data_IF_386868936886
#
_entry.id   IF_386868936886
#
_cell.length_a   1.000
_cell.length_b   1.000
_cell.length_c   1.000
_cell.angle_alpha   90.00
_cell.angle_beta   90.00
_cell.angle_gamma   90.00
#
_symmetry.space_group_name_H-M   'P 1'
#
loop_
_entity.id
_entity.type
_entity.pdbx_description
1 polymer ?
#
# COMPACT_ATOMS: atom_id res chain seq x y z
N UNK A 1 -14.55 -63.11 -52.68
CA UNK A 1 -13.83 -62.89 -51.66
C UNK A 1 -13.31 -61.37 -51.81
N UNK A 2 -14.47 -60.64 -50.65
CA UNK A 2 -13.88 -58.94 -50.72
C UNK A 2 -13.02 -58.68 -49.65
N UNK A 3 -11.84 -58.52 -49.68
CA UNK A 3 -10.71 -57.90 -48.33
C UNK A 3 -11.74 -56.57 -48.34
N UNK A 4 -11.51 -56.13 -46.62
CA UNK A 4 -11.81 -54.98 -45.72
C UNK A 4 -10.38 -54.45 -45.91
N UNK A 5 -10.35 -53.06 -46.30
CA UNK A 5 -9.22 -52.40 -45.56
C UNK A 5 -9.80 -51.95 -44.70
N UNK A 6 -8.99 -51.78 -43.16
CA UNK A 6 -9.35 -50.85 -41.88
C UNK A 6 -8.08 -50.00 -42.23
N UNK A 7 -8.80 -48.53 -42.15
CA UNK A 7 -8.08 -47.31 -41.85
C UNK A 7 -8.04 -47.26 -40.54
N UNK A 8 -5.97 -47.37 -40.07
CA UNK A 8 -6.22 -46.21 -38.80
C UNK A 8 -6.16 -45.17 -38.37
N UNK A 9 -6.80 -44.59 -38.04
CA UNK A 9 -6.95 -43.29 -37.52
C UNK A 9 -6.15 -42.71 -36.23
N UNK A 10 -4.88 -42.27 -36.66
CA UNK A 10 -3.84 -41.80 -35.31
C UNK A 10 -4.23 -40.86 -34.85
N UNK A 11 -4.66 -40.66 -33.58
CA UNK A 11 -4.90 -39.63 -32.90
C UNK A 11 -3.64 -39.50 -32.39
N UNK A 12 -3.36 -37.64 -32.90
CA UNK A 12 -1.76 -37.37 -32.47
C UNK A 12 -2.57 -36.28 -31.43
N UNK A 13 -2.24 -36.57 -30.19
CA UNK A 13 -3.07 -35.73 -28.70
C UNK A 13 -1.73 -34.62 -28.83
N UNK A 14 -2.05 -33.18 -29.19
CA UNK A 14 -1.43 -32.15 -29.21
C UNK A 14 -1.34 -32.41 -27.37
N UNK A 15 -0.28 -32.01 -26.36
CA UNK A 15 0.12 -31.63 -25.34
C UNK A 15 0.45 -30.52 -25.46
N UNK A 16 -0.49 -29.17 -25.38
CA UNK A 16 -0.51 -27.82 -25.18
C UNK A 16 0.57 -28.04 -23.72
N UNK A 17 1.52 -27.88 -23.60
CA UNK A 17 2.36 -27.39 -22.55
C UNK A 17 1.94 -26.10 -21.98
N UNK A 18 0.86 -25.74 -20.82
CA UNK A 18 0.94 -24.51 -20.34
C UNK A 18 2.11 -23.74 -20.09
N UNK A 19 2.11 -22.83 -20.77
CA UNK A 19 3.77 -22.13 -20.31
C UNK A 19 2.97 -21.46 -19.27
N UNK A 20 3.34 -21.79 -17.93
CA UNK A 20 3.30 -20.53 -16.69
C UNK A 20 4.05 -19.61 -16.98
N UNK A 21 3.09 -18.41 -16.96
CA UNK A 21 3.53 -16.92 -17.05
C UNK A 21 4.95 -16.83 -16.38
N UNK A 22 5.83 -16.09 -17.09
CA UNK A 22 6.75 -15.57 -16.44
C UNK A 22 6.61 -15.15 -15.31
N UNK A 23 7.08 -15.50 -13.80
CA UNK A 23 7.22 -14.81 -12.41
C UNK A 23 8.42 -13.74 -12.53
N UNK A 24 8.14 -12.54 -12.25
CA UNK A 24 8.79 -11.20 -11.71
C UNK A 24 9.45 -10.92 -10.70
N UNK A 25 9.81 -10.29 -9.88
CA UNK A 25 10.30 -9.32 -9.07
C UNK A 25 9.28 -7.92 -9.21
N UNK A 26 8.71 -7.79 -8.29
CA UNK A 26 7.62 -6.48 -8.21
C UNK A 26 8.63 -4.94 -9.08
N UNK A 27 9.82 -4.70 -8.53
CA UNK A 27 10.28 -3.83 -9.54
C UNK A 27 10.34 -4.12 -10.99
N UNK A 28 10.03 -5.30 -11.86
CA UNK A 28 10.04 -5.16 -12.78
C UNK A 28 8.11 -5.78 -13.12
N UNK A 29 7.58 -5.23 -12.66
CA UNK A 29 6.04 -5.36 -12.81
C UNK A 29 4.98 -4.54 -12.82
N UNK A 30 4.46 -4.38 -14.32
CA UNK A 30 4.86 -3.28 -15.30
C UNK A 30 3.37 -2.45 -14.14
N UNK A 31 2.69 -2.96 -13.46
CA UNK A 31 1.54 -2.04 -12.55
C UNK A 31 2.09 -1.65 -11.68
N UNK A 32 3.69 -1.63 -11.08
CA UNK A 32 4.45 -1.07 -10.13
C UNK A 32 5.04 0.19 -10.23
N UNK A 33 4.62 1.05 -10.47
CA UNK A 33 5.64 2.46 -10.61
C UNK A 33 6.38 2.70 -9.38
N UNK A 34 7.52 2.33 -9.38
CA UNK A 34 8.31 2.93 -8.21
C UNK A 34 8.55 4.82 -8.14
N UNK A 35 8.08 5.61 -6.78
CA UNK A 35 7.95 6.59 -6.51
C UNK A 35 9.09 7.29 -5.72
N UNK A 36 9.60 6.07 -4.90
CA UNK A 36 10.12 6.56 -3.81
C UNK A 36 11.46 5.01 -3.25
N UNK A 37 12.54 5.22 -3.30
CA UNK A 37 13.35 4.77 -2.15
C UNK A 37 14.52 5.09 -1.64
N UNK A 38 14.39 4.62 -0.15
CA UNK A 38 15.57 5.15 0.51
C UNK A 38 15.87 3.55 1.70
N UNK A 39 16.67 4.01 2.16
CA UNK A 39 17.31 3.07 3.63
C UNK A 39 15.77 2.22 4.27
N UNK A 40 15.00 2.91 4.15
CA UNK A 40 13.99 2.40 4.96
C UNK A 40 12.93 1.61 3.86
N UNK A 41 12.51 2.30 3.18
CA UNK A 41 10.95 1.57 2.38
C UNK A 41 11.31 1.80 0.58
N UNK A 42 10.82 0.82 -0.13
CA UNK A 42 10.64 0.76 -1.42
C UNK A 42 9.18 0.92 -1.89
N UNK A 43 8.55 2.04 -1.82
CA UNK A 43 7.32 2.55 -2.31
C UNK A 43 7.12 2.97 -3.81
N UNK A 44 5.62 2.06 -4.36
CA UNK A 44 5.21 2.00 -5.55
C UNK A 44 3.86 2.53 -5.27
N UNK A 45 3.56 3.25 -6.47
CA UNK A 45 2.16 3.67 -6.98
C UNK A 45 1.98 2.23 -7.87
N UNK A 46 0.55 1.40 -7.81
CA UNK A 46 0.18 0.25 -8.21
C UNK A 46 -1.39 0.73 -9.09
N UNK A 47 -1.28 0.60 -10.30
CA UNK A 47 -2.84 0.33 -11.26
C UNK A 47 -2.81 -0.34 -12.25
N UNK A 48 -4.05 -1.23 -11.80
CA UNK A 48 -4.77 -2.16 -12.26
C UNK A 48 -5.34 -1.85 -13.04
N UNK A 49 -5.62 -1.84 -14.56
CA UNK A 49 -7.20 -1.35 -15.02
C UNK A 49 -8.07 -2.10 -14.86
N UNK A 50 -9.10 -2.27 -14.68
CA UNK A 50 -10.83 -2.72 -15.59
C UNK A 50 -10.35 -4.22 -15.80
N UNK A 51 -10.57 -5.08 -15.27
CA UNK A 51 -10.52 -6.55 -15.59
C UNK A 51 -8.94 -7.04 -15.94
N UNK A 52 -8.37 -6.20 -16.39
CA UNK A 52 -7.04 -6.70 -15.74
C UNK A 52 -6.14 -7.43 -14.54
N UNK A 53 -5.15 -7.77 -14.62
CA UNK A 53 -3.96 -8.87 -14.01
C UNK A 53 -2.61 -8.29 -13.87
N UNK A 54 -2.02 -8.04 -12.94
CA UNK A 54 -0.69 -8.25 -12.51
C UNK A 54 -0.05 -9.19 -13.16
N UNK A 55 1.06 -9.03 -13.61
CA UNK A 55 2.15 -10.60 -13.51
C UNK A 55 2.04 -11.14 -12.18
N UNK A 56 2.78 -12.93 -12.55
CA UNK A 56 3.26 -13.36 -11.06
C UNK A 56 4.01 -12.62 -10.76
N UNK A 57 4.05 -11.72 -9.15
CA UNK A 57 5.41 -11.49 -8.78
C UNK A 57 5.44 -11.50 -7.55
N UNK A 58 7.04 -11.18 -7.27
CA UNK A 58 7.32 -11.69 -5.98
C UNK A 58 7.33 -10.38 -5.06
N UNK A 59 6.85 -10.67 -3.66
CA UNK A 59 7.07 -8.75 -2.78
C UNK A 59 8.65 -10.23 -1.69
N UNK A 60 9.74 -9.78 -1.71
CA UNK A 60 10.46 -10.45 -1.11
C UNK A 60 10.63 -9.61 0.24
N UNK A 61 10.11 -8.53 0.22
CA UNK A 61 10.13 -7.63 2.09
C UNK A 61 8.64 -7.91 2.42
N UNK A 62 8.29 -7.52 3.78
CA UNK A 62 7.04 -7.30 4.18
C UNK A 62 6.61 -5.80 3.28
N UNK A 63 5.67 -5.78 3.89
CA UNK A 63 5.20 -4.64 2.97
C UNK A 63 3.87 -3.93 3.78
N UNK A 64 3.26 -2.91 3.61
CA UNK A 64 2.06 -2.14 3.99
C UNK A 64 1.53 -1.92 2.64
N UNK A 65 0.32 -1.80 2.43
CA UNK A 65 -0.85 -1.37 1.57
C UNK A 65 -1.34 -0.27 1.55
N UNK A 66 -1.87 0.57 0.78
CA UNK A 66 -2.74 1.71 1.53
C UNK A 66 -4.16 1.77 -0.27
N UNK A 67 -5.11 1.44 0.11
CA UNK A 67 -6.04 1.35 -0.82
C UNK A 67 -6.49 2.74 -1.29
N UNK A 68 -6.96 2.52 -2.66
CA UNK A 68 -6.96 4.48 -3.08
C UNK A 68 -8.39 4.03 -3.82
N UNK A 69 -9.65 4.10 -3.27
CA UNK A 69 -10.86 4.46 -3.39
C UNK A 69 -11.58 2.73 -3.69
N UNK A 70 -13.07 2.45 -3.55
CA UNK A 70 -13.45 1.28 -3.32
C UNK A 70 -12.80 -0.12 -4.32
N UNK A 71 -12.69 -0.95 -4.08
CA UNK A 71 -12.08 -1.77 -4.89
C UNK A 71 -12.32 -3.45 -4.92
N UNK A 72 -12.53 -4.22 -6.01
CA UNK A 72 -13.17 -5.35 -5.77
C UNK A 72 -11.55 -6.36 -6.29
N UNK A 73 -10.84 -7.44 -5.87
CA UNK A 73 -9.30 -7.68 -6.23
C UNK A 73 -9.58 -9.81 -5.85
N UNK A 74 -9.47 -10.31 -6.55
CA UNK A 74 -9.12 -11.61 -6.62
C UNK A 74 -8.08 -11.58 -6.67
N UNK A 75 -7.08 -12.25 -5.53
CA UNK A 75 -5.44 -12.29 -4.83
C UNK A 75 -5.39 -13.62 -5.22
N UNK A 76 -4.20 -14.46 -5.94
CA UNK A 76 -3.67 -16.02 -6.20
C UNK A 76 -2.38 -15.49 -6.04
N UNK A 77 -2.18 -16.16 -4.64
CA UNK A 77 -1.09 -16.68 -4.32
C UNK A 77 -0.35 -17.83 -4.71
N UNK A 78 0.82 -17.70 -5.12
CA UNK A 78 1.66 -19.17 -6.03
C UNK A 78 1.24 -20.34 -5.09
N UNK A 79 0.39 -21.03 -5.35
CA UNK A 79 -0.01 -22.51 -5.27
C UNK A 79 -0.90 -22.50 -3.59
N UNK A 80 -1.58 -21.28 -3.96
CA UNK A 80 -2.59 -21.48 -2.93
C UNK A 80 -4.01 -20.87 -3.63
N UNK A 81 -5.41 -21.50 -3.40
CA UNK A 81 -6.50 -21.10 -4.54
C UNK A 81 -7.00 -19.11 -4.30
N UNK A 82 -7.11 -18.64 -5.50
CA UNK A 82 -7.57 -17.56 -5.21
C UNK A 82 -8.28 -16.92 -4.11
N UNK A 83 -8.39 -15.70 -3.41
CA UNK A 83 -9.09 -15.39 -2.29
C UNK A 83 -9.60 -13.87 -2.70
N UNK A 84 -11.23 -13.38 -2.76
CA UNK A 84 -11.52 -12.20 -2.72
C UNK A 84 -11.27 -11.55 -1.98
N UNK A 85 -11.12 -10.24 -2.20
CA UNK A 85 -10.71 -8.75 -1.17
C UNK A 85 -11.87 -7.88 -1.85
N UNK A 86 -12.47 -7.47 -1.01
CA UNK A 86 -13.50 -6.13 -0.82
C UNK A 86 -12.74 -5.11 -0.21
N UNK A 87 -11.89 -3.98 -0.73
CA UNK A 87 -11.09 -3.21 -0.02
C UNK A 87 -12.02 -1.76 0.04
N UNK A 88 -11.84 -1.02 1.12
CA UNK A 88 -12.36 0.40 1.19
C UNK A 88 -11.63 1.32 0.69
N UNK A 89 -11.55 2.24 0.48
CA UNK A 89 -10.93 3.47 0.32
C UNK A 89 -10.12 4.08 1.37
N UNK A 90 -8.90 3.97 1.23
CA UNK A 90 -7.80 4.20 2.72
C UNK A 90 -7.29 2.55 3.04
N UNK A 91 -8.24 1.77 3.05
CA UNK A 91 -8.21 0.26 3.43
C UNK A 91 -6.52 0.30 3.81
N UNK A 92 -5.86 -0.39 4.91
CA UNK A 92 -4.46 -0.41 5.15
C UNK A 92 -3.74 -1.31 6.02
N UNK A 93 -3.54 -2.45 4.95
CA UNK A 93 -3.07 -3.59 5.51
C UNK A 93 -1.25 -3.85 5.97
N UNK A 94 -1.30 -4.64 6.81
CA UNK A 94 0.34 -5.35 6.84
C UNK A 94 0.65 -6.85 5.90
N UNK A 95 1.34 -7.14 5.46
CA UNK A 95 1.36 -8.16 4.41
C UNK A 95 2.76 -9.14 4.55
N UNK A 96 3.02 -9.72 5.42
CA UNK A 96 4.28 -10.64 5.52
C UNK A 96 5.13 -10.46 3.75
N UNK A 97 6.14 -10.66 3.88
CA UNK A 97 6.72 -10.86 2.73
C UNK A 97 7.16 -12.23 2.32
N UNK A 98 8.13 -12.46 1.18
CA UNK A 98 8.75 -14.09 0.61
C UNK A 98 7.55 -14.28 0.47
N UNK A 99 6.49 -14.35 -0.75
CA UNK A 99 5.82 -14.96 -1.45
C UNK A 99 5.49 -14.03 -2.96
N UNK A 100 5.32 -14.66 -3.97
CA UNK A 100 4.50 -14.32 -5.40
C UNK A 100 2.75 -14.25 -5.39
N UNK A 101 2.43 -13.88 -5.86
CA UNK A 101 0.99 -13.23 -6.73
C UNK A 101 0.49 -12.65 -7.92
N UNK A 102 -0.92 -13.37 -8.16
CA UNK A 102 -1.77 -11.98 -9.20
C UNK A 102 -2.43 -11.60 -8.47
N UNK A 103 -2.70 -9.83 -8.47
CA UNK A 103 -3.79 -9.50 -8.16
C UNK A 103 -4.47 -9.20 -9.53
N UNK A 104 -5.95 -9.71 -9.57
CA UNK A 104 -6.90 -9.43 -10.59
C UNK A 104 -8.29 -8.73 -10.31
N UNK A 105 -8.11 -7.57 -11.09
CA UNK A 105 -8.81 -6.48 -10.58
C UNK A 105 -10.85 -6.84 -11.38
N UNK A 106 -11.35 -7.30 -10.24
CA UNK A 106 -12.59 -7.70 -10.82
C UNK A 106 -13.69 -6.66 -11.01
N UNK A 107 -13.32 -5.34 -11.00
CA UNK A 107 -14.24 -4.10 -10.53
C UNK A 107 -13.68 -3.45 -12.21
N UNK A 108 -15.05 -2.49 -12.66
CA UNK A 108 -15.05 -1.57 -13.67
C UNK A 108 -14.47 -0.10 -13.86
N UNK A 109 -13.73 -0.06 -12.50
CA UNK A 109 -12.74 0.89 -12.31
C UNK A 109 -11.54 0.27 -12.13
N UNK A 110 -10.19 1.26 -11.92
CA UNK A 110 -9.25 0.88 -11.78
C UNK A 110 -8.77 0.79 -10.28
N UNK A 111 -8.25 -0.60 -9.92
CA UNK A 111 -7.61 -0.74 -8.98
C UNK A 111 -6.62 -0.20 -8.41
N UNK A 112 -6.62 0.63 -7.41
CA UNK A 112 -5.24 1.53 -7.11
C UNK A 112 -4.81 1.16 -5.79
N UNK A 113 -3.55 0.84 -5.34
CA UNK A 113 -2.98 1.67 -4.14
C UNK A 113 -1.42 2.04 -4.11
N UNK A 114 -0.82 2.32 -3.20
CA UNK A 114 0.42 2.83 -2.55
C UNK A 114 0.91 1.80 -1.94
N UNK A 115 1.74 0.84 -2.37
CA UNK A 115 2.40 -0.46 -1.52
C UNK A 115 4.13 0.29 -1.13
N UNK A 116 3.88 -0.40 -0.23
CA UNK A 116 5.39 0.19 0.62
C UNK A 116 5.91 -0.84 1.32
N UNK A 117 7.23 -1.13 0.39
CA UNK A 117 8.28 -2.40 0.85
C UNK A 117 9.22 -1.86 2.27
N UNK A 118 9.36 -2.59 3.02
CA UNK A 118 10.20 -2.87 4.83
C UNK A 118 11.74 -3.19 4.18
N UNK A 119 11.98 -1.77 3.79
CA UNK A 119 12.90 -2.77 3.52
C UNK A 119 14.43 -2.83 4.84
N UNK A 120 14.07 -2.35 5.81
CA UNK A 120 15.07 -2.89 6.80
C UNK A 120 14.83 -4.04 7.76
N UNK A 121 15.75 -4.74 8.20
CA UNK A 121 15.42 -6.19 8.68
C UNK A 121 14.55 -5.64 10.11
N UNK A 122 13.60 -7.05 10.27
CA UNK A 122 13.17 -7.39 11.47
C UNK A 122 13.54 -6.91 12.87
N UNK A 123 14.83 -7.40 12.91
CA UNK A 123 15.88 -7.12 13.99
C UNK A 123 16.20 -5.41 14.34
N UNK A 124 16.60 -5.13 13.04
CA UNK A 124 16.64 -2.97 12.93
C UNK A 124 15.32 -2.50 13.76
N UNK A 125 14.34 -3.00 12.86
CA UNK A 125 12.38 -2.08 13.36
C UNK A 125 12.57 -2.73 14.55
N UNK A 126 12.93 -3.82 15.67
CA UNK A 126 12.78 -4.32 16.80
C UNK A 126 13.14 -3.59 18.00
N UNK A 127 13.44 -2.66 17.67
CA UNK A 127 14.57 -1.66 18.79
C UNK A 127 12.55 -1.09 19.04
N UNK A 128 12.37 -1.28 20.23
CA UNK A 128 11.40 -0.51 20.38
C UNK A 128 11.26 0.24 20.97
N UNK A 129 10.51 1.56 19.96
CA UNK A 129 10.54 3.28 20.36
C UNK A 129 9.33 2.87 21.71
N UNK A 130 9.99 3.31 22.94
CA UNK A 130 9.32 3.39 24.39
C UNK A 130 8.40 4.17 24.12
N UNK A 131 7.02 2.99 24.15
CA UNK A 131 5.72 3.76 24.08
C UNK A 131 4.48 3.34 22.99
N UNK A 132 5.29 3.08 21.96
CA UNK A 132 4.31 2.78 20.84
C UNK A 132 3.03 2.19 20.77
N UNK A 133 2.84 0.85 21.66
CA UNK A 133 2.05 -0.49 22.04
C UNK A 133 0.95 0.38 23.20
N UNK A 134 1.10 1.10 23.54
CA UNK A 134 -0.04 1.48 24.35
C UNK A 134 -0.71 2.24 24.52
N UNK A 135 -1.23 3.11 22.88
CA UNK A 135 -2.14 3.63 22.66
C UNK A 135 -2.72 3.27 21.13
N UNK A 136 -3.24 2.24 21.22
CA UNK A 136 -4.04 1.52 20.48
C UNK A 136 -5.30 2.67 20.33
N UNK A 137 -6.01 2.87 18.96
CA UNK A 137 -7.50 2.98 18.82
C UNK A 137 -7.43 4.41 18.20
N UNK A 138 -9.02 5.01 18.51
CA UNK A 138 -9.37 6.11 17.71
C UNK A 138 -8.78 6.97 18.47
N UNK A 139 -8.91 8.52 18.34
CA UNK A 139 -8.36 9.47 19.32
C UNK A 139 -8.81 10.68 18.56
N UNK A 140 -9.75 11.47 19.23
CA UNK A 140 -10.80 12.52 18.89
C UNK A 140 -9.71 13.48 18.73
N UNK A 141 -9.32 14.14 17.34
CA UNK A 141 -8.71 15.68 17.21
C UNK A 141 -9.36 16.47 17.19
N UNK A 142 -8.97 18.27 16.82
CA UNK A 142 -9.58 19.29 16.81
C UNK A 142 -9.97 19.05 15.27
N UNK A 143 -11.37 18.97 15.28
CA UNK A 143 -12.06 18.86 13.62
C UNK A 143 -11.69 17.87 13.08
N UNK A 144 -11.28 15.91 13.80
CA UNK A 144 -10.80 14.88 12.66
C UNK A 144 -10.96 14.07 14.04
N UNK A 145 -9.83 12.95 13.69
CA UNK A 145 -9.95 11.72 14.20
C UNK A 145 -8.21 11.38 13.61
N UNK A 146 -7.38 10.49 14.49
CA UNK A 146 -6.60 9.99 14.61
C UNK A 146 -6.83 8.36 14.71
N UNK A 147 -6.56 6.99 13.95
CA UNK A 147 -6.73 5.66 14.19
C UNK A 147 -5.42 5.26 14.04
N UNK A 148 -4.80 4.43 15.29
CA UNK A 148 -3.64 4.04 14.76
C UNK A 148 -4.19 2.54 14.14
N UNK A 149 -3.66 2.03 13.49
CA UNK A 149 -4.13 0.92 13.07
C UNK A 149 -3.67 -0.17 13.14
N UNK A 150 -2.06 -0.39 13.12
CA UNK A 150 -1.32 -1.25 13.91
C UNK A 150 0.30 -0.67 14.17
N UNK A 151 0.75 -1.36 15.15
CA UNK A 151 2.12 -1.21 15.39
C UNK A 151 2.62 -2.98 14.89
N UNK A 152 3.69 -2.80 14.04
CA UNK A 152 4.41 -4.22 13.76
C UNK A 152 5.96 -3.51 13.20
N UNK A 153 6.57 -4.50 14.65
CA UNK A 153 7.90 -4.73 13.89
C UNK A 153 9.15 -3.35 14.03
N UNK A 154 7.90 -2.13 15.40
CA UNK A 154 8.37 -0.94 15.34
C UNK A 154 8.15 0.19 14.53
N UNK A 155 7.20 -0.23 13.25
CA UNK A 155 6.58 0.76 12.37
C UNK A 155 5.44 0.91 12.80
N UNK A 156 4.79 2.08 12.63
CA UNK A 156 3.60 2.28 13.52
C UNK A 156 2.77 3.02 12.46
N UNK A 157 1.74 2.50 12.06
CA UNK A 157 0.82 3.04 11.12
C UNK A 157 -0.35 3.28 11.39
N UNK A 158 -0.92 4.65 11.22
CA UNK A 158 -2.08 5.85 11.92
C UNK A 158 -2.74 6.10 10.13
N UNK A 159 -4.03 6.25 10.45
CA UNK A 159 -4.67 6.65 9.60
C UNK A 159 -5.36 8.24 10.39
N UNK A 160 -5.39 9.04 9.72
CA UNK A 160 -5.68 10.39 9.94
C UNK A 160 -6.88 11.16 9.02
N UNK A 161 -8.23 11.38 9.23
CA UNK A 161 -9.53 12.44 8.89
C UNK A 161 -9.89 13.55 9.62
N UNK A 162 -9.28 14.45 9.04
CA UNK A 162 -9.44 15.93 9.39
C UNK A 162 -10.27 16.80 8.42
N UNK A 163 -11.35 17.15 9.20
CA UNK A 163 -12.67 18.05 8.26
C UNK A 163 -11.93 19.41 7.89
N UNK A 164 -12.53 19.96 7.17
CA UNK A 164 -12.36 21.57 6.88
C UNK A 164 -11.54 22.53 7.74
N UNK A 165 -10.74 22.63 8.21
CA UNK A 165 -9.82 23.36 9.65
C UNK A 165 -9.90 22.66 10.24
N UNK A 166 -9.71 21.51 10.55
CA UNK A 166 -9.41 20.29 11.53
C UNK A 166 -8.16 20.45 11.87
N UNK A 167 -7.24 19.87 12.64
CA UNK A 167 -6.03 20.09 12.97
C UNK A 167 -5.31 18.53 13.80
N UNK A 168 -4.41 18.43 13.67
CA UNK A 168 -3.68 17.00 14.64
C UNK A 168 -2.90 18.44 15.16
N UNK A 169 -3.64 18.15 16.65
CA UNK A 169 -2.30 19.00 17.89
C UNK A 169 -0.81 18.86 17.61
N UNK A 170 -0.26 20.30 18.18
CA UNK A 170 1.50 20.05 18.56
C UNK A 170 1.92 19.00 19.15
N UNK A 171 2.15 18.02 18.20
CA UNK A 171 3.30 16.62 18.39
C UNK A 171 4.49 16.60 17.81
N UNK A 172 5.20 15.58 18.10
CA UNK A 172 6.90 15.49 18.15
C UNK A 172 6.76 14.52 16.97
N UNK A 173 7.73 14.17 15.73
CA UNK A 173 8.44 13.43 14.99
C UNK A 173 9.68 13.02 15.54
N UNK A 174 9.67 11.92 16.60
CA UNK A 174 11.31 11.47 17.04
C UNK A 174 11.83 10.63 15.39
N UNK A 175 11.42 10.16 15.11
CA UNK A 175 11.56 9.30 13.68
C UNK A 175 11.45 9.77 12.51
N UNK A 176 12.45 9.38 10.99
CA UNK A 176 11.06 9.40 9.70
C UNK A 176 9.73 9.14 9.79
N UNK A 177 9.36 9.22 8.96
CA UNK A 177 7.97 8.83 8.50
C UNK A 177 7.62 8.79 7.01
N UNK A 178 7.13 8.49 6.37
CA UNK A 178 6.28 8.44 5.24
C UNK A 178 4.25 8.84 5.37
N UNK A 179 4.46 9.96 4.56
CA UNK A 179 3.27 10.13 4.56
C UNK A 179 1.97 9.76 3.38
N UNK A 180 1.32 9.00 2.77
CA UNK A 180 0.40 8.97 1.82
C UNK A 180 -0.93 9.67 1.91
N UNK A 181 -1.41 10.35 0.89
CA UNK A 181 -2.68 10.94 0.81
C UNK A 181 -3.47 9.76 0.16
N UNK A 182 -4.38 9.60 0.91
CA UNK A 182 -5.42 8.82 0.50
C UNK A 182 -6.93 9.72 -0.50
N UNK A 183 -7.04 10.86 0.11
CA UNK A 183 -7.16 12.45 -0.57
C UNK A 183 -6.38 12.64 -1.11
N UNK A 184 -7.33 14.37 -2.16
CA UNK A 184 -6.39 15.48 -2.12
C UNK A 184 -6.30 15.94 -1.28
N UNK A 185 -4.81 16.31 -0.65
CA UNK A 185 -4.72 17.52 0.26
C UNK A 185 -4.24 18.47 -0.11
N UNK A 186 -5.13 19.64 1.11
CA UNK A 186 -4.81 21.03 0.72
C UNK A 186 -4.28 21.27 2.44
N UNK A 187 -2.97 20.84 2.99
CA UNK A 187 -2.50 21.15 4.81
C UNK A 187 -1.60 22.03 4.54
N UNK A 188 -0.99 22.79 5.73
CA UNK A 188 -0.05 23.50 6.30
C UNK A 188 0.52 23.12 7.27
N UNK A 189 1.72 22.59 7.20
CA UNK A 189 2.18 22.29 8.77
C UNK A 189 3.03 23.48 9.48
N UNK A 190 2.93 23.97 10.38
CA UNK A 190 3.41 24.51 11.32
C UNK A 190 4.30 24.33 12.45
N UNK A 191 5.33 24.13 11.95
CA UNK A 191 6.89 23.84 12.54
C UNK A 191 7.41 24.74 13.94
N UNK A 192 7.82 24.11 14.67
CA UNK A 192 7.69 25.53 15.57
C UNK A 192 9.21 25.93 15.55
N UNK A 193 9.28 27.39 15.39
CA UNK A 193 10.72 28.16 15.29
C UNK A 193 10.51 28.89 13.56
N UNK A 194 9.80 28.06 12.75
CA UNK A 194 9.75 28.23 11.47
C UNK A 194 8.85 29.00 10.74
N UNK A 195 8.33 29.30 9.69
CA UNK A 195 7.48 29.83 9.04
C UNK A 195 6.61 28.64 8.65
N UNK A 196 5.32 28.82 8.44
CA UNK A 196 4.20 27.70 7.82
C UNK A 196 4.87 27.17 6.66
N UNK A 197 4.01 25.91 6.58
CA UNK A 197 4.45 25.07 5.22
C UNK A 197 3.11 24.89 4.39
N UNK A 198 2.77 25.36 3.25
CA UNK A 198 1.71 24.57 2.79
C UNK A 198 2.01 23.26 1.86
N UNK A 199 1.04 22.51 2.16
CA UNK A 199 1.16 21.23 0.97
C UNK A 199 0.28 21.19 0.68
N UNK A 200 0.39 21.00 -0.84
CA UNK A 200 -0.84 20.24 -1.69
C UNK A 200 -0.39 19.08 -2.22
N UNK A 201 -1.39 17.74 -2.55
CA UNK A 201 -1.12 16.52 -2.25
C UNK A 201 -2.43 15.35 -3.82
N UNK A 202 -1.94 15.33 -4.21
CA UNK A 202 -3.37 14.18 -5.00
C UNK A 202 -2.92 13.19 -4.20
N UNK A 203 -4.27 12.19 -4.21
CA UNK A 203 -4.26 11.04 -3.90
C UNK A 203 -3.28 10.32 -4.58
N UNK A 204 -2.98 8.85 -4.02
CA UNK A 204 -1.35 8.72 -4.28
C UNK A 204 -0.27 9.22 -3.68
N UNK A 205 -0.67 10.53 -4.16
CA UNK A 205 1.12 11.17 -3.52
C UNK A 205 1.45 10.47 -2.24
N UNK A 206 3.02 10.76 -2.34
CA UNK A 206 3.54 10.16 -0.84
C UNK A 206 4.61 10.96 -0.63
N UNK A 207 4.94 11.34 0.64
CA UNK A 207 6.12 12.14 1.39
C UNK A 207 7.01 11.65 2.07
N UNK A 208 8.28 11.66 2.02
CA UNK A 208 8.85 10.97 2.90
C UNK A 208 9.41 12.04 3.92
N UNK A 209 9.25 12.17 4.97
CA UNK A 209 9.76 13.33 6.30
C UNK A 209 10.83 12.92 6.96
N UNK A 210 11.61 13.69 7.19
CA UNK A 210 12.68 13.49 8.26
C UNK A 210 11.82 13.83 9.87
N UNK A 211 12.65 12.94 10.75
CA UNK A 211 12.11 13.21 12.09
C UNK A 211 12.71 14.27 12.43
N UNK A 212 13.09 14.68 13.90
CA UNK A 212 13.53 15.71 15.16
C UNK A 212 12.73 16.76 15.00
N UNK A 213 11.44 17.50 14.72
CA UNK A 213 10.82 18.53 14.64
C UNK A 213 9.05 18.31 15.40
N UNK A 214 8.84 19.23 15.86
CA UNK A 214 8.04 19.66 16.68
C UNK A 214 6.27 20.31 15.60
N UNK A 215 5.67 19.90 15.05
CA UNK A 215 4.79 20.54 14.57
C UNK A 215 3.33 20.45 14.79
N UNK A 216 2.56 21.13 14.31
CA UNK A 216 0.81 20.91 13.71
C UNK A 216 0.21 20.95 12.60
N UNK A 217 -0.81 20.22 12.22
CA UNK A 217 -0.67 20.11 10.67
C UNK A 217 -2.08 20.33 10.94
N UNK A 218 -2.38 21.58 9.85
CA UNK A 218 -4.28 22.08 9.67
C UNK A 218 -4.47 21.33 8.21
N UNK A 219 -5.58 20.97 8.17
CA UNK A 219 -6.63 20.97 7.00
C UNK A 219 -6.93 22.07 6.50
N UNK A 220 -6.49 23.14 5.38
CA UNK A 220 -6.26 24.41 4.88
C UNK A 220 -7.69 24.05 3.36
N UNK A 221 -7.82 22.92 3.28
CA UNK A 221 -8.68 22.70 2.30
C UNK A 221 -10.11 23.24 2.31
N UNK A 222 -11.22 22.60 1.69
CA UNK A 222 -12.97 22.89 1.90
C UNK A 222 -13.65 21.13 1.60
N UNK A 223 -12.35 20.15 1.60
CA UNK A 223 -12.81 19.01 1.89
C UNK A 223 -12.18 18.00 2.85
N UNK A 224 -12.77 17.22 3.13
CA UNK A 224 -11.76 15.93 4.31
C UNK A 224 -10.89 15.36 4.24
N UNK A 225 -9.89 15.89 4.67
CA UNK A 225 -8.14 15.26 4.29
C UNK A 225 -7.64 14.15 4.99
N UNK A 226 -7.92 12.94 4.12
CA UNK A 226 -7.43 11.72 4.51
C UNK A 226 -6.20 11.06 3.91
N UNK A 227 -5.52 10.65 5.08
CA UNK A 227 -3.51 10.58 4.87
C UNK A 227 -3.53 9.28 5.89
N UNK A 228 -2.46 8.65 5.18
CA UNK A 228 -1.86 7.32 6.00
C UNK A 228 -0.82 7.72 6.11
N UNK A 229 -0.45 7.69 7.90
CA UNK A 229 1.23 8.27 8.01
C UNK A 229 1.93 6.25 8.54
N UNK A 230 3.24 6.38 7.78
CA UNK A 230 4.15 5.03 8.61
C UNK A 230 5.28 5.84 8.78
N UNK A 231 5.36 5.45 10.56
CA UNK A 231 6.43 6.30 11.31
C UNK A 231 7.48 5.15 11.64
N UNK A 232 8.64 5.20 11.17
CA UNK A 232 9.75 4.46 12.00
C UNK A 232 10.26 5.12 13.67
N UNK A 233 10.86 4.22 14.12
CA UNK A 233 11.73 4.44 14.89
C UNK A 233 12.76 5.47 14.88
#
# INVERSE_FOLDING_TARGET
MKRAAASAILLVAHLVSAQTAPEVEITNEAHHHAVLENEYVRVFRVEVAPRESTLMHWHRHDYVFVTLGVSDVSNEVKGKPPVELKLQDGETRFVPGNFAHIAHNNAATAFRNVTIELLQDEKARSTPPAKWDEERGVQILNGGTQEILFVKDGVRVSEFELQPGGSVPSHRHNGPHLVVAVTDLEVRSDVEGQNPVPGHFKAGDVKWLAGGYTHTLTNTGKQSAKFVAVEFP
#
